data_IF_924976331193
#
_entry.id   IF_924976331193
#
_cell.length_a   1.000
_cell.length_b   1.000
_cell.length_c   1.000
_cell.angle_alpha   90.00
_cell.angle_beta   90.00
_cell.angle_gamma   90.00
#
_symmetry.space_group_name_H-M   'P 1'
#
loop_
_entity.id
_entity.type
_entity.pdbx_description
1 polymer ?
#
# COMPACT_ATOMS: atom_id res chain seq x y z
N UNK A 1 -17.02 7.91 8.23
CA UNK A 1 -15.99 7.97 7.66
C UNK A 1 -15.17 6.58 7.42
N UNK A 2 -14.37 6.21 6.65
CA UNK A 2 -13.83 4.49 6.39
C UNK A 2 -12.50 4.34 6.58
N UNK A 3 -12.20 3.66 6.43
CA UNK A 3 -10.20 3.25 7.03
C UNK A 3 -9.64 3.89 6.03
N UNK A 4 -10.07 3.69 4.38
CA UNK A 4 -9.17 4.70 3.67
C UNK A 4 -10.42 5.51 2.27
N UNK A 5 -10.18 6.10 1.94
CA UNK A 5 -11.36 7.09 1.35
C UNK A 5 -11.93 6.33 0.13
N UNK A 6 -11.02 5.50 -0.80
CA UNK A 6 -11.13 5.10 -2.45
C UNK A 6 -12.11 3.82 -1.77
N UNK A 7 -12.63 3.37 -2.76
CA UNK A 7 -13.59 2.51 -2.97
C UNK A 7 -13.19 1.25 -4.13
N UNK A 8 -13.92 0.52 -4.26
CA UNK A 8 -14.26 -0.83 -5.76
C UNK A 8 -14.76 0.63 -6.36
N UNK A 9 -14.16 0.15 -8.02
CA UNK A 9 -14.73 0.79 -8.99
C UNK A 9 -15.43 -0.25 -9.58
N UNK A 10 -16.90 -0.31 -9.88
CA UNK A 10 -17.70 -1.17 -10.33
C UNK A 10 -17.98 -0.64 -11.90
N UNK A 11 -17.82 0.46 -12.46
CA UNK A 11 -17.23 1.10 -13.45
C UNK A 11 -16.73 0.18 -14.58
N UNK A 12 -15.48 -0.47 -14.14
CA UNK A 12 -14.42 -0.94 -14.46
C UNK A 12 -14.31 -2.30 -14.34
N UNK A 13 -15.23 -2.72 -13.59
CA UNK A 13 -15.48 -4.29 -14.06
C UNK A 13 -16.80 -4.25 -14.68
N UNK A 14 -17.42 -3.90 -15.17
CA UNK A 14 -18.55 -3.51 -16.22
C UNK A 14 -17.27 -3.01 -17.76
N UNK A 15 -16.51 -2.34 -17.60
CA UNK A 15 -15.70 -2.48 -19.08
C UNK A 15 -14.47 -3.35 -18.95
N UNK A 16 -14.20 -3.98 -17.84
CA UNK A 16 -13.23 -5.31 -18.26
C UNK A 16 -14.40 -6.27 -19.13
N UNK A 17 -15.42 -6.38 -18.38
CA UNK A 17 -16.70 -7.24 -18.87
C UNK A 17 -16.68 -6.92 -20.73
N UNK A 18 -16.86 -5.99 -20.87
CA UNK A 18 -17.62 -5.38 -22.26
C UNK A 18 -16.19 -5.81 -23.01
N UNK A 19 -15.04 -5.37 -22.79
CA UNK A 19 -13.32 -5.33 -23.77
C UNK A 19 -13.27 -6.70 -23.89
N UNK A 20 -13.33 -7.69 -22.55
CA UNK A 20 -13.21 -9.12 -22.67
C UNK A 20 -14.19 -9.51 -24.08
N UNK A 21 -15.30 -9.01 -24.08
CA UNK A 21 -16.40 -10.01 -24.85
C UNK A 21 -16.36 -9.13 -26.39
N UNK A 22 -16.05 -7.95 -26.68
CA UNK A 22 -14.93 -7.33 -28.01
C UNK A 22 -13.24 -8.18 -27.51
N UNK A 23 -12.79 -8.70 -27.08
CA UNK A 23 -11.53 -9.45 -27.30
C UNK A 23 -11.86 -10.81 -28.08
N UNK A 24 -12.89 -11.46 -27.12
CA UNK A 24 -13.32 -12.97 -27.98
C UNK A 24 -14.16 -12.69 -29.21
N UNK A 25 -14.64 -11.56 -29.78
CA UNK A 25 -15.55 -11.38 -31.16
C UNK A 25 -14.44 -10.76 -31.96
N UNK A 26 -13.66 -9.81 -31.67
CA UNK A 26 -12.84 -9.14 -32.72
C UNK A 26 -11.29 -8.96 -33.17
N UNK A 27 -10.57 -9.95 -31.77
CA UNK A 27 -9.42 -10.61 -31.31
C UNK A 27 -8.50 -11.03 -33.03
N UNK A 28 -9.08 -11.67 -33.52
CA UNK A 28 -8.55 -12.14 -35.00
C UNK A 28 -8.34 -10.79 -35.83
N UNK A 29 -8.75 -9.52 -35.45
CA UNK A 29 -8.34 -8.18 -36.27
C UNK A 29 -6.98 -7.54 -35.98
N UNK A 30 -6.60 -8.00 -35.05
CA UNK A 30 -5.68 -7.24 -34.36
C UNK A 30 -4.20 -7.98 -34.24
N UNK A 31 -3.23 -7.48 -35.11
CA UNK A 31 -1.50 -7.65 -34.85
C UNK A 31 -1.65 -8.25 -36.43
N UNK A 32 -0.58 -8.55 -37.14
CA UNK A 32 -0.43 -9.69 -38.21
C UNK A 32 0.13 -10.87 -37.50
N UNK A 33 -1.28 -12.02 -38.05
CA UNK A 33 -0.51 -13.31 -37.74
C UNK A 33 -1.08 -14.00 -38.96
N UNK A 34 -1.62 -13.64 -39.93
CA UNK A 34 -1.77 -14.16 -40.98
C UNK A 34 -2.66 -15.46 -41.07
N UNK A 35 -3.74 -15.60 -40.05
CA UNK A 35 -4.59 -16.55 -39.85
C UNK A 35 -5.82 -15.88 -40.25
N UNK A 36 -6.87 -16.30 -40.99
CA UNK A 36 -8.23 -16.53 -40.67
C UNK A 36 -9.20 -16.32 -39.60
N UNK A 37 -10.67 -15.51 -39.37
CA UNK A 37 -11.10 -15.94 -37.79
C UNK A 37 -11.30 -17.21 -37.72
N UNK A 38 -11.51 -17.97 -38.20
CA UNK A 38 -11.88 -19.79 -37.92
C UNK A 38 -10.77 -19.79 -37.25
N UNK A 39 -8.97 -20.08 -38.49
CA UNK A 39 -8.25 -20.84 -37.40
C UNK A 39 -7.62 -19.99 -36.53
N UNK A 40 -7.79 -18.83 -36.02
CA UNK A 40 -7.76 -17.64 -35.53
C UNK A 40 -7.66 -18.45 -33.81
N UNK A 41 -9.50 -18.13 -33.84
CA UNK A 41 -9.75 -18.89 -32.64
C UNK A 41 -9.83 -20.24 -31.89
N UNK A 42 -9.81 -21.34 -33.16
CA UNK A 42 -9.54 -23.00 -33.19
C UNK A 42 -8.16 -23.20 -33.06
N UNK A 43 -7.63 -22.45 -33.60
CA UNK A 43 -5.77 -22.99 -32.89
C UNK A 43 -5.12 -22.85 -31.89
N UNK A 44 -5.77 -22.15 -31.26
CA UNK A 44 -5.19 -21.88 -29.71
C UNK A 44 -4.62 -20.78 -29.46
N UNK A 45 -4.05 -20.02 -30.50
CA UNK A 45 -3.75 -18.81 -30.59
C UNK A 45 -4.09 -17.36 -29.30
N UNK A 46 -5.11 -17.48 -29.12
CA UNK A 46 -5.45 -16.32 -28.59
C UNK A 46 -5.75 -16.58 -27.79
N UNK A 47 -6.10 -18.15 -27.13
CA UNK A 47 -6.48 -18.24 -25.43
C UNK A 47 -4.44 -18.46 -24.89
N UNK A 48 -3.54 -18.84 -25.92
CA UNK A 48 -2.15 -18.91 -25.76
C UNK A 48 -1.92 -17.43 -24.83
N UNK A 49 -2.36 -16.27 -26.10
CA UNK A 49 -2.05 -14.97 -25.89
C UNK A 49 -2.39 -14.77 -24.58
N UNK A 50 -3.46 -14.83 -24.23
CA UNK A 50 -4.65 -14.30 -23.16
C UNK A 50 -3.34 -15.15 -21.88
N UNK A 51 -2.99 -16.73 -22.13
CA UNK A 51 -2.72 -16.90 -20.77
C UNK A 51 -1.25 -16.56 -20.28
N UNK A 52 -0.72 -15.98 -21.79
CA UNK A 52 0.80 -15.50 -21.47
C UNK A 52 0.70 -14.11 -20.90
N UNK A 53 -0.42 -13.24 -21.43
CA UNK A 53 -0.43 -11.74 -20.65
C UNK A 53 -0.57 -12.15 -19.27
N UNK A 54 -1.75 -12.93 -18.97
CA UNK A 54 -1.78 -12.87 -17.64
C UNK A 54 -0.94 -13.30 -16.95
N UNK A 55 0.31 -14.29 -17.57
CA UNK A 55 1.40 -14.75 -16.75
C UNK A 55 2.37 -13.77 -16.14
N UNK A 56 2.65 -12.62 -17.43
CA UNK A 56 3.20 -11.66 -17.38
C UNK A 56 2.73 -10.37 -16.39
N UNK A 57 1.65 -10.42 -16.04
CA UNK A 57 1.13 -9.51 -15.04
C UNK A 57 1.00 -10.46 -13.82
N UNK A 58 1.35 -11.85 -13.44
CA UNK A 58 0.71 -12.26 -12.53
C UNK A 58 2.34 -12.24 -11.85
N UNK A 59 3.82 -12.28 -12.59
CA UNK A 59 4.92 -12.62 -11.90
C UNK A 59 5.56 -11.38 -12.12
N UNK A 60 5.44 -10.29 -11.99
CA UNK A 60 6.37 -8.80 -11.75
C UNK A 60 6.00 -7.98 -10.68
N UNK A 61 7.28 -8.61 -9.90
CA UNK A 61 7.84 -7.53 -8.58
C UNK A 61 8.50 -6.16 -9.60
N UNK A 62 8.78 -6.66 -10.73
CA UNK A 62 9.56 -5.51 -11.73
C UNK A 62 9.06 -4.03 -11.49
N UNK A 63 7.18 -4.24 -12.08
CA UNK A 63 6.80 -3.30 -12.05
C UNK A 63 6.60 -2.37 -11.03
N UNK A 64 6.53 -3.12 -10.03
CA UNK A 64 6.28 -2.62 -8.76
C UNK A 64 7.81 -1.92 -8.34
N UNK A 65 8.79 -2.47 -8.15
CA UNK A 65 10.24 -1.91 -7.67
C UNK A 65 10.56 -0.82 -8.77
N UNK A 66 10.15 -0.65 -10.15
CA UNK A 66 10.25 0.15 -11.01
C UNK A 66 9.44 1.40 -10.49
N UNK A 67 8.28 1.30 -10.22
CA UNK A 67 7.51 2.41 -9.74
C UNK A 67 8.28 2.92 -8.43
N UNK A 68 8.41 1.93 -7.42
CA UNK A 68 9.25 2.86 -6.15
C UNK A 68 10.04 3.34 -6.45
N UNK A 69 11.37 2.59 -7.59
CA UNK A 69 12.57 3.37 -7.71
C UNK A 69 11.96 4.79 -8.15
N UNK A 70 10.64 5.43 -9.34
CA UNK A 70 10.73 6.00 -9.70
C UNK A 70 10.19 7.54 -8.43
N UNK A 71 9.22 6.61 -7.38
CA UNK A 71 8.79 7.89 -6.56
C UNK A 71 10.20 7.86 -5.85
N UNK A 72 11.02 7.52 -5.14
CA UNK A 72 11.94 7.37 -4.15
C UNK A 72 13.25 8.42 -5.38
N UNK A 73 13.25 7.89 -6.62
CA UNK A 73 14.27 9.26 -7.42
C UNK A 73 13.75 10.38 -7.02
N UNK A 74 12.34 10.61 -7.33
CA UNK A 74 11.68 12.03 -7.77
C UNK A 74 11.80 12.64 -6.00
N UNK A 75 11.22 11.74 -4.90
CA UNK A 75 11.77 12.43 -3.48
C UNK A 75 12.62 12.46 -3.39
N UNK A 76 14.22 12.59 -4.33
CA UNK A 76 15.66 13.00 -3.70
C UNK A 76 16.20 13.66 -4.76
N UNK A 77 15.47 13.88 -6.16
CA UNK A 77 15.63 14.81 -7.11
C UNK A 77 14.88 16.28 -6.87
N UNK A 78 13.86 15.83 -5.98
CA UNK A 78 12.93 17.19 -5.43
C UNK A 78 13.56 17.89 -4.15
N UNK A 79 14.40 16.85 -3.23
CA UNK A 79 15.62 17.09 -2.04
C UNK A 79 14.55 16.79 -1.08
N UNK A 80 13.75 15.96 -0.79
CA UNK A 80 12.80 15.78 0.05
C UNK A 80 13.13 14.60 0.92
N UNK A 81 14.43 14.22 0.42
CA UNK A 81 15.18 13.01 0.94
C UNK A 81 16.32 12.97 0.54
N UNK A 82 17.61 12.64 0.74
CA UNK A 82 18.65 12.83 1.03
C UNK A 82 19.31 11.87 0.02
N UNK A 83 19.06 10.67 0.01
CA UNK A 83 19.51 9.40 -0.99
C UNK A 83 18.75 8.35 -0.62
N UNK A 84 18.64 7.22 -1.48
CA UNK A 84 18.19 5.47 -1.34
C UNK A 84 19.02 4.93 -2.24
N UNK A 85 19.14 3.60 -1.59
CA UNK A 85 19.24 2.17 -1.96
C UNK A 85 18.43 1.10 -2.14
N UNK A 86 18.10 0.06 -3.00
CA UNK A 86 17.97 -1.06 -3.00
C UNK A 86 18.57 -1.93 -1.85
N UNK A 87 17.86 -2.49 -1.09
CA UNK A 87 18.77 -3.36 0.09
C UNK A 87 19.02 -4.85 -0.57
N UNK A 88 18.57 -5.39 -1.43
CA UNK A 88 18.81 -6.76 -2.49
C UNK A 88 18.20 -7.98 -1.76
N UNK A 89 17.95 -8.84 -2.05
CA UNK A 89 17.18 -9.85 -2.19
C UNK A 89 17.23 -10.84 -0.47
N UNK A 90 18.39 -10.51 -0.06
CA UNK A 90 19.05 -11.19 0.93
C UNK A 90 18.65 -10.68 2.77
N UNK A 91 18.05 -9.10 1.83
CA UNK A 91 17.50 -8.36 3.19
C UNK A 91 16.21 -8.33 3.92
N UNK A 92 15.75 -8.08 4.80
CA UNK A 92 13.93 -8.60 5.38
C UNK A 92 13.50 -6.93 5.05
N UNK A 93 13.75 -5.94 4.36
CA UNK A 93 13.66 -4.82 3.76
C UNK A 93 13.99 -4.67 2.70
N UNK A 94 13.12 -3.65 1.86
CA UNK A 94 13.39 -3.87 0.07
C UNK A 94 13.76 -2.51 -0.15
N UNK A 95 14.43 -1.71 0.62
CA UNK A 95 15.32 -0.08 0.84
C UNK A 95 15.34 0.62 1.99
N UNK A 96 16.50 1.26 1.96
CA UNK A 96 16.79 2.04 2.87
C UNK A 96 17.01 3.21 2.19
N UNK A 97 16.84 4.40 3.03
CA UNK A 97 16.91 5.85 2.42
C UNK A 97 16.84 6.78 3.57
N UNK A 98 17.96 7.32 2.84
CA UNK A 98 18.52 8.20 4.02
C UNK A 98 17.84 9.77 3.85
N UNK A 99 17.66 10.24 5.01
CA UNK A 99 16.97 11.65 5.10
C UNK A 99 17.82 12.56 5.49
N UNK A 100 17.63 13.40 5.28
CA UNK A 100 17.91 14.62 5.13
C UNK A 100 18.65 15.18 6.75
N UNK A 101 17.60 14.51 7.94
CA UNK A 101 18.09 14.73 9.28
C UNK A 101 19.62 14.26 9.15
N UNK A 102 20.13 13.00 8.53
CA UNK A 102 20.81 11.86 8.38
C UNK A 102 20.71 10.57 9.33
N UNK A 103 18.77 10.15 9.77
CA UNK A 103 18.23 9.10 9.95
C UNK A 103 18.69 8.44 8.81
N UNK A 104 18.28 7.03 9.26
CA UNK A 104 18.25 5.97 7.91
C UNK A 104 16.98 5.13 8.64
N UNK A 105 16.09 5.55 7.03
CA UNK A 105 14.64 5.13 7.05
C UNK A 105 14.66 4.01 6.30
N UNK A 106 13.92 2.69 6.89
CA UNK A 106 14.01 1.23 5.66
C UNK A 106 12.53 1.34 5.49
N UNK A 107 12.26 0.50 4.14
CA UNK A 107 10.70 0.48 3.50
C UNK A 107 10.87 -1.01 3.12
N UNK A 108 9.47 -1.67 3.82
CA UNK A 108 9.46 -2.84 3.63
C UNK A 108 8.42 -2.54 2.66
N UNK A 109 7.67 -3.13 1.43
CA UNK A 109 6.95 -3.77 0.82
C UNK A 109 6.54 -4.78 0.67
N UNK A 110 4.84 -4.39 0.86
CA UNK A 110 4.00 -5.13 0.78
C UNK A 110 3.07 -5.15 -0.26
N UNK A 111 2.06 -6.09 -0.62
CA UNK A 111 1.51 -6.38 -1.67
C UNK A 111 -0.01 -5.74 -1.28
N UNK A 112 -1.21 -6.23 -1.38
CA UNK A 112 -2.52 -5.79 -0.79
C UNK A 112 -3.23 -5.60 0.37
N UNK A 113 -2.03 -5.86 1.42
CA UNK A 113 -2.30 -6.09 2.51
C UNK A 113 -3.16 -7.35 3.46
N UNK A 114 -3.85 -8.45 2.53
CA UNK A 114 -4.53 -9.28 2.40
C UNK A 114 -3.71 -10.55 3.08
N UNK A 115 -2.52 -10.70 2.19
CA UNK A 115 -1.73 -12.10 2.51
C UNK A 115 -1.15 -12.37 3.58
N UNK A 116 -0.90 -13.57 3.91
CA UNK A 116 -0.15 -13.90 5.28
C UNK A 116 1.40 -13.11 4.52
N UNK A 117 2.01 -12.67 3.73
CA UNK A 117 3.78 -12.28 3.56
C UNK A 117 2.94 -10.48 4.10
N UNK A 118 1.68 -10.13 4.73
CA UNK A 118 1.84 -9.37 5.40
C UNK A 118 2.32 -9.08 6.86
N UNK A 119 2.19 -10.48 7.21
CA UNK A 119 2.89 -10.89 8.34
C UNK A 119 4.38 -10.91 8.72
N UNK A 120 5.17 -11.03 7.41
CA UNK A 120 6.68 -11.12 7.77
C UNK A 120 7.03 -10.22 7.45
N UNK A 121 7.41 -9.16 8.82
CA UNK A 121 8.51 -8.11 8.48
C UNK A 121 9.51 -8.40 9.50
N UNK A 122 10.78 -7.33 9.48
CA UNK A 122 11.57 -6.92 10.53
C UNK A 122 12.03 -5.65 10.33
N UNK A 123 12.67 -5.46 11.57
CA UNK A 123 13.00 -3.76 11.25
C UNK A 123 14.43 -4.13 11.73
N UNK A 124 15.67 -3.63 10.99
CA UNK A 124 16.52 -3.68 10.92
C UNK A 124 17.13 -2.72 12.42
N UNK A 125 18.59 -3.20 13.20
CA UNK A 125 19.02 -2.48 14.26
C UNK A 125 19.30 -0.79 13.56
N UNK A 126 19.75 -1.14 12.70
CA UNK A 126 19.86 0.32 12.48
C UNK A 126 18.96 1.10 11.47
N UNK A 127 17.92 0.83 11.82
CA UNK A 127 17.20 1.56 11.10
C UNK A 127 16.60 2.47 11.97
N UNK A 128 16.31 4.04 12.28
CA UNK A 128 15.87 4.49 12.98
C UNK A 128 13.94 4.90 12.69
N UNK A 129 13.56 4.75 11.54
CA UNK A 129 12.34 4.94 11.10
C UNK A 129 12.11 3.58 10.19
N UNK A 130 10.70 3.21 10.25
CA UNK A 130 10.32 1.68 9.89
C UNK A 130 9.45 1.60 9.34
N UNK A 131 8.49 2.05 7.94
CA UNK A 131 7.83 1.93 7.05
C UNK A 131 6.96 0.19 6.17
N UNK A 132 6.13 0.48 6.23
CA UNK A 132 5.62 -0.35 5.49
C UNK A 132 4.73 0.17 4.16
N UNK A 133 5.03 0.01 3.33
CA UNK A 133 4.51 0.42 2.10
C UNK A 133 3.72 -0.68 1.20
N UNK A 134 2.51 -0.15 1.27
CA UNK A 134 1.61 -1.42 0.55
C UNK A 134 1.51 -0.97 -0.90
N UNK A 135 1.98 -1.36 -2.07
CA UNK A 135 1.96 -1.30 -3.23
C UNK A 135 1.10 -2.73 -3.90
N UNK A 136 -0.48 -1.93 -4.18
CA UNK A 136 -1.39 -3.34 -4.50
C UNK A 136 -1.97 -3.09 -6.03
N UNK A 137 -1.16 -3.41 -6.94
CA UNK A 137 -1.80 -3.20 -8.57
C UNK A 137 -3.06 -4.15 -9.05
N UNK A 138 -3.53 -4.81 -7.81
CA UNK A 138 -4.69 -5.54 -8.15
C UNK A 138 -5.81 -4.73 -8.14
N UNK A 139 -6.69 -4.47 -9.18
CA UNK A 139 -7.61 -3.75 -9.32
C UNK A 139 -9.10 -3.94 -8.67
N UNK A 140 -9.06 -5.47 -8.67
CA UNK A 140 -9.82 -6.06 -8.43
C UNK A 140 -9.74 -6.28 -6.52
N UNK A 141 -9.23 -5.90 -5.79
CA UNK A 141 -8.52 -5.70 -4.24
C UNK A 141 -9.62 -4.44 -3.97
N UNK A 142 -10.47 -5.26 -2.81
CA UNK A 142 -11.07 -4.02 -2.05
C UNK A 142 -9.96 -3.23 -1.06
N UNK A 143 -9.99 -2.10 -1.47
CA UNK A 143 -9.10 -1.02 -0.68
C UNK A 143 -9.55 -1.08 0.61
N UNK A 144 -10.24 -0.71 0.69
CA UNK A 144 -11.31 -0.81 2.60
C UNK A 144 -11.06 -2.01 3.62
N UNK A 145 -11.57 -2.93 2.65
CA UNK A 145 -11.13 -4.30 3.18
C UNK A 145 -9.96 -4.56 3.54
N UNK A 146 -8.89 -4.45 2.41
CA UNK A 146 -7.14 -4.68 2.49
C UNK A 146 -6.42 -3.60 3.68
N UNK A 147 -7.14 -2.45 3.59
CA UNK A 147 -6.43 -1.04 4.68
C UNK A 147 -6.69 -1.68 6.20
N UNK A 148 -8.13 -1.91 6.72
CA UNK A 148 -8.34 -2.13 7.80
C UNK A 148 -7.76 -4.02 8.06
N UNK A 149 -7.80 -5.17 6.99
CA UNK A 149 -7.30 -5.80 7.63
C UNK A 149 -5.65 -6.05 7.64
N UNK A 150 -5.00 -4.79 6.88
CA UNK A 150 -3.72 -5.01 7.14
C UNK A 150 -3.15 -4.33 8.38
N UNK A 151 -3.71 -3.74 8.70
CA UNK A 151 -3.23 -2.60 9.92
C UNK A 151 -3.97 -3.39 11.20
N UNK A 152 -4.87 -3.37 11.46
CA UNK A 152 -5.47 -4.28 12.27
C UNK A 152 -5.44 -5.96 12.26
N UNK A 153 -6.01 -6.65 11.55
CA UNK A 153 -5.65 -8.11 11.51
C UNK A 153 -4.27 -8.37 11.18
N UNK A 154 -3.46 -7.75 11.06
CA UNK A 154 -2.02 -8.21 10.57
C UNK A 154 -1.02 -7.69 11.55
N UNK A 155 -0.64 -6.53 11.01
CA UNK A 155 0.19 -5.68 11.32
C UNK A 155 0.14 -5.69 12.73
N UNK A 156 -0.89 -4.69 13.32
CA UNK A 156 -0.96 -4.89 15.14
C UNK A 156 -0.98 -5.95 15.43
N UNK A 157 -1.45 -7.38 15.60
CA UNK A 157 -0.91 -8.26 15.93
C UNK A 157 0.68 -8.62 16.15
N UNK A 158 1.25 -8.45 15.18
CA UNK A 158 2.86 -8.74 15.03
C UNK A 158 3.42 -7.88 15.45
N UNK A 159 3.00 -6.40 15.35
CA UNK A 159 3.78 -5.50 16.19
C UNK A 159 3.48 -5.42 17.66
N UNK A 160 2.76 -5.76 18.23
CA UNK A 160 2.17 -6.12 19.76
C UNK A 160 3.20 -7.93 19.78
N UNK A 161 2.47 -8.91 19.13
CA UNK A 161 3.28 -9.78 19.27
C UNK A 161 4.64 -10.14 19.26
N UNK A 162 5.58 -9.60 18.82
CA UNK A 162 7.08 -9.43 18.30
C UNK A 162 7.81 -8.16 19.01
N UNK A 163 6.76 -7.47 19.49
CA UNK A 163 7.26 -6.46 20.16
C UNK A 163 8.04 -5.29 18.74
N UNK A 164 7.54 -5.11 17.81
CA UNK A 164 8.54 -4.51 16.64
C UNK A 164 7.60 -3.36 16.24
N UNK A 165 8.82 -2.18 16.28
CA UNK A 165 7.64 -1.03 16.00
C UNK A 165 7.66 -0.88 14.54
N UNK A 166 6.65 -0.47 14.08
CA UNK A 166 6.41 0.47 12.92
C UNK A 166 6.11 1.66 12.96
N UNK A 167 6.71 2.72 11.81
CA UNK A 167 6.72 4.07 12.11
C UNK A 167 5.44 4.51 11.37
N UNK A 168 4.89 4.11 10.36
CA UNK A 168 4.00 4.05 9.63
C UNK A 168 3.57 2.90 8.64
N UNK A 169 2.41 3.38 7.74
CA UNK A 169 1.98 2.68 6.55
C UNK A 169 1.41 3.34 5.60
N UNK A 170 2.53 3.41 4.29
CA UNK A 170 1.81 4.13 2.99
C UNK A 170 0.98 3.06 2.59
N UNK A 171 -0.32 3.94 1.93
CA UNK A 171 -1.11 2.67 1.11
C UNK A 171 -1.31 3.76 -0.23
N UNK A 172 -0.04 3.55 -1.17
CA UNK A 172 -0.17 4.10 -2.20
C UNK A 172 0.53 3.52 -3.80
N UNK A 173 0.44 3.52 -4.92
CA UNK A 173 0.55 2.67 -5.60
C UNK A 173 0.43 3.35 -7.28
N UNK A 174 1.15 2.97 -8.37
CA UNK A 174 0.79 3.30 -9.52
C UNK A 174 -0.84 3.35 -9.98
N UNK A 175 -1.74 2.39 -9.44
CA UNK A 175 -2.86 2.33 -10.27
C UNK A 175 -4.09 3.56 -9.21
N UNK A 176 -3.43 4.14 -8.34
CA UNK A 176 -4.00 4.90 -7.54
C UNK A 176 -4.40 6.39 -8.58
N UNK A 177 -5.31 6.95 -8.53
CA UNK A 177 -5.94 8.30 -9.13
C UNK A 177 -6.44 7.30 -10.88
N UNK A 178 -6.34 6.61 -11.17
CA UNK A 178 -6.79 6.06 -12.57
C UNK A 178 -8.06 5.17 -12.20
N UNK A 179 -8.77 5.32 -13.44
CA UNK A 179 -10.45 4.28 -13.83
C UNK A 179 -9.86 2.97 -13.07
N UNK A 180 -9.14 2.13 -12.42
CA UNK A 180 -9.28 0.95 -11.98
C UNK A 180 -8.72 1.21 -9.81
N UNK A 181 -8.41 2.64 -9.73
CA UNK A 181 -8.86 3.28 -8.58
C UNK A 181 -8.53 4.62 -8.50
N UNK A 182 -10.54 5.03 -8.82
CA UNK A 182 -10.20 6.36 -8.60
C UNK A 182 -10.07 6.81 -6.90
N UNK A 183 -9.37 8.36 -7.17
CA UNK A 183 -9.20 8.68 -5.86
C UNK A 183 -9.83 9.53 -5.10
N UNK A 184 -10.53 9.74 -4.11
CA UNK A 184 -11.56 10.80 -4.00
C UNK A 184 -10.60 11.94 -3.40
N UNK A 185 -9.56 12.22 -3.09
CA UNK A 185 -8.65 13.23 -3.17
C UNK A 185 -8.63 14.11 -4.00
N UNK A 186 -8.70 13.91 -5.66
CA UNK A 186 -8.60 14.77 -6.82
C UNK A 186 -10.28 15.09 -7.26
N UNK A 187 -11.46 14.19 -6.77
CA UNK A 187 -12.63 14.53 -7.38
C UNK A 187 -13.42 16.26 -7.05
N UNK A 188 -12.56 17.23 -5.98
CA UNK A 188 -12.64 18.31 -6.20
C UNK A 188 -11.21 19.71 -6.19
N UNK A 189 -10.62 18.59 -6.33
CA UNK A 189 -9.01 19.30 -6.54
C UNK A 189 -8.26 18.16 -7.34
N UNK A 190 -8.53 18.37 -8.95
CA UNK A 190 -7.78 16.98 -10.01
C UNK A 190 -6.51 17.46 -10.30
N UNK A 191 -6.16 19.07 -9.90
CA UNK A 191 -4.66 19.46 -10.24
C UNK A 191 -3.55 18.93 -9.24
N UNK A 192 -4.31 17.81 -7.82
CA UNK A 192 -3.57 17.48 -6.78
C UNK A 192 -2.92 16.25 -7.16
N UNK A 193 -2.19 16.47 -8.40
CA UNK A 193 -1.46 15.47 -8.74
C UNK A 193 -0.32 15.66 -9.12
N UNK A 194 0.87 14.72 -9.03
CA UNK A 194 2.02 14.40 -9.06
C UNK A 194 2.50 13.52 -10.03
N UNK A 195 3.39 14.72 -11.39
CA UNK A 195 3.90 13.36 -12.91
C UNK A 195 5.22 12.81 -12.35
N UNK A 196 5.33 11.36 -11.80
CA UNK A 196 6.59 10.83 -11.77
C UNK A 196 6.66 9.73 -12.59
N UNK A 197 7.82 9.87 -13.08
CA UNK A 197 7.80 9.00 -14.75
C UNK A 197 6.63 9.04 -15.78
N UNK A 198 5.97 7.81 -15.56
CA UNK A 198 5.44 7.88 -16.65
C UNK A 198 3.49 7.56 -15.70
N UNK A 199 3.79 7.98 -14.48
CA UNK A 199 2.91 8.07 -13.49
C UNK A 199 2.21 8.81 -13.38
N UNK A 200 0.88 9.92 -12.95
CA UNK A 200 0.00 10.78 -12.46
C UNK A 200 -0.33 10.39 -11.24
N UNK A 201 0.14 10.72 -10.17
CA UNK A 201 -0.08 10.21 -8.86
C UNK A 201 -1.03 11.15 -7.96
N UNK A 202 -1.89 10.88 -7.44
CA UNK A 202 -2.40 11.56 -5.98
C UNK A 202 -1.98 11.63 -4.76
N UNK A 203 -1.98 12.26 -4.16
CA UNK A 203 -1.28 12.73 -3.01
C UNK A 203 -1.37 10.75 -2.06
N UNK A 204 -0.61 11.26 -1.41
CA UNK A 204 0.05 8.98 -0.61
C UNK A 204 -1.39 9.33 0.83
N UNK A 205 -1.63 7.83 0.92
CA UNK A 205 -2.43 7.78 1.90
C UNK A 205 -1.69 7.25 2.93
N UNK A 206 -1.20 8.55 4.05
CA UNK A 206 -0.70 7.73 5.12
C UNK A 206 -0.95 7.78 6.50
N UNK A 207 -0.64 6.66 7.44
CA UNK A 207 -1.01 5.92 8.43
C UNK A 207 0.47 5.90 9.49
N UNK A 208 -0.10 7.03 10.28
CA UNK A 208 1.41 7.04 11.25
C UNK A 208 0.99 6.40 12.91
N UNK A 209 1.79 5.50 13.29
CA UNK A 209 1.89 4.76 14.19
C UNK A 209 2.42 5.19 15.10
N UNK A 210 2.41 4.52 16.48
CA UNK A 210 2.98 4.66 17.64
C UNK A 210 4.55 4.47 17.55
N UNK A 211 5.08 5.67 18.63
CA UNK A 211 6.42 5.79 18.70
C UNK A 211 6.94 4.53 19.74
N UNK A 212 5.62 3.75 20.48
CA UNK A 212 6.62 2.75 21.08
C UNK A 212 5.58 1.49 21.33
N UNK A 213 5.77 0.18 21.37
CA UNK A 213 5.47 -1.21 21.16
C UNK A 213 4.27 -1.01 22.56
N UNK A 214 2.92 -1.62 21.64
CA UNK A 214 2.20 -1.43 22.90
C UNK A 214 2.72 -2.76 23.63
N UNK A 215 2.09 -2.72 25.20
CA UNK A 215 2.03 -3.97 25.61
C UNK A 215 0.98 -3.74 27.17
N UNK A 216 0.02 -4.91 27.41
CA UNK A 216 -0.80 -4.49 28.48
C UNK A 216 -0.43 -4.37 29.87
N UNK A 217 0.96 -4.22 30.23
CA UNK A 217 1.25 -3.57 31.68
C UNK A 217 1.95 -2.12 32.18
N UNK A 218 2.83 -1.70 30.76
CA UNK A 218 3.49 -0.71 31.09
C UNK A 218 3.41 0.40 30.33
N UNK A 219 2.73 -0.01 28.70
CA UNK A 219 2.33 1.04 27.96
C UNK A 219 1.29 0.43 27.12
N UNK A 220 -0.32 0.77 27.83
CA UNK A 220 -1.04 -0.13 27.40
C UNK A 220 -2.07 0.42 26.30
N UNK A 221 -1.96 2.01 26.01
CA UNK A 221 -2.46 2.64 25.02
C UNK A 221 -1.36 3.64 24.73
N UNK A 222 -0.39 3.26 23.62
CA UNK A 222 0.31 4.94 22.99
C UNK A 222 -0.19 5.16 22.20
N UNK A 223 -0.23 6.58 22.04
CA UNK A 223 -0.70 7.23 21.28
C UNK A 223 0.17 7.15 19.58
N UNK A 224 -0.13 7.23 19.07
CA UNK A 224 0.17 8.06 17.34
C UNK A 224 1.19 8.99 17.63
N UNK A 225 2.10 9.18 16.62
CA UNK A 225 3.54 9.75 16.34
C UNK A 225 2.57 11.33 16.17
N UNK A 226 3.31 12.50 15.67
CA UNK A 226 2.82 13.39 15.22
C UNK A 226 3.58 12.99 13.73
N UNK A 227 3.00 13.38 12.85
CA UNK A 227 3.72 13.07 11.36
C UNK A 227 4.86 13.85 11.29
N UNK A 228 5.08 14.94 11.57
CA UNK A 228 6.45 15.64 11.58
C UNK A 228 7.68 14.94 12.57
N UNK A 229 7.57 14.11 13.59
CA UNK A 229 8.31 13.17 14.19
C UNK A 229 8.97 11.86 13.00
N UNK A 230 8.03 11.45 12.26
CA UNK A 230 8.42 10.68 11.17
C UNK A 230 8.73 11.09 9.57
N UNK A 231 10.13 11.22 9.76
CA UNK A 231 10.45 12.16 8.41
C UNK A 231 10.54 11.38 7.24
N UNK A 232 10.70 10.24 6.79
CA UNK A 232 10.04 9.44 5.91
C UNK A 232 8.62 9.88 5.41
N UNK A 233 7.68 9.73 6.57
CA UNK A 233 6.09 9.83 6.31
C UNK A 233 5.71 11.38 5.93
N UNK A 234 6.50 12.39 6.32
CA UNK A 234 5.83 13.74 6.35
C UNK A 234 7.28 14.07 4.95
N UNK A 235 7.98 13.47 4.14
CA UNK A 235 8.80 13.40 3.08
C UNK A 235 7.86 13.06 1.94
N UNK A 236 7.09 11.97 2.15
CA UNK A 236 6.04 11.52 1.16
C UNK A 236 4.83 12.40 0.92
N UNK A 237 4.62 12.79 2.51
CA UNK A 237 3.27 13.86 2.54
C UNK A 237 3.48 15.43 1.85
N UNK A 238 4.65 16.16 2.48
CA UNK A 238 5.25 17.43 1.32
C UNK A 238 5.64 16.82 0.12
N UNK A 239 5.98 15.92 -0.42
CA UNK A 239 6.66 15.58 -1.72
C UNK A 239 5.16 15.71 -2.90
N UNK A 240 4.03 14.76 -2.48
CA UNK A 240 2.84 14.50 -3.35
C UNK A 240 2.13 15.53 -2.91
N UNK A 241 1.96 16.42 -2.34
CA UNK A 241 0.75 17.35 -1.82
C UNK A 241 -0.37 17.02 -0.96
N UNK A 242 0.26 16.35 -0.33
CA UNK A 242 -0.80 15.94 0.96
C UNK A 242 -0.99 17.18 1.94
N UNK A 243 -2.75 16.89 2.28
CA UNK A 243 -3.47 17.75 3.13
C UNK A 243 -3.68 16.87 4.72
N UNK A 244 -3.55 18.05 5.53
CA UNK A 244 -3.02 17.16 7.11
C UNK A 244 -4.13 16.86 7.25
N UNK A 245 -5.56 17.18 6.77
CA UNK A 245 -6.90 16.92 7.05
C UNK A 245 -6.65 15.16 6.07
N UNK A 246 -5.99 14.95 5.61
CA UNK A 246 -6.03 13.35 4.77
C UNK A 246 -5.24 12.42 5.75
N UNK A 247 -4.50 12.70 6.64
CA UNK A 247 -3.51 11.80 7.37
C UNK A 247 -3.85 11.38 8.48
N UNK A 248 -3.67 9.75 8.80
CA UNK A 248 -4.40 9.35 9.64
C UNK A 248 -3.39 8.50 10.40
N UNK A 249 -4.18 8.94 11.93
CA UNK A 249 -3.42 8.39 12.71
C UNK A 249 -4.15 6.89 13.68
N UNK A 250 -2.83 5.75 13.88
CA UNK A 250 -3.73 4.59 14.55
C UNK A 250 -3.19 4.44 16.05
N UNK A 251 -3.55 3.92 16.43
CA UNK A 251 -3.80 3.86 17.98
C UNK A 251 -4.16 2.63 18.29
N UNK A 252 -3.13 1.59 19.20
CA UNK A 252 -3.71 0.38 19.65
C UNK A 252 -3.41 0.42 21.66
N UNK A 253 -4.83 0.15 22.03
CA UNK A 253 -5.12 -0.08 23.62
C UNK A 253 -5.20 -1.47 23.24
N UNK A 254 -4.42 -1.94 24.31
CA UNK A 254 -3.97 -3.02 24.67
C UNK A 254 -3.84 -3.41 25.99
N UNK A 255 -4.54 -4.89 26.36
CA UNK A 255 -5.49 -5.01 27.61
C UNK A 255 -4.99 -6.76 27.94
N UNK A 256 -5.30 -7.33 29.15
CA UNK A 256 -5.14 -8.78 29.14
C UNK A 256 -6.91 -9.12 29.32
N UNK A 257 -7.80 -10.02 28.82
CA UNK A 257 -8.94 -10.54 29.30
C UNK A 257 -8.81 -11.85 29.47
N UNK A 258 -8.86 -12.21 30.93
CA UNK A 258 -8.35 -13.89 31.39
C UNK A 258 -6.98 -13.72 30.88
N UNK A 259 -6.50 -14.96 30.14
CA UNK A 259 -5.27 -15.53 29.85
C UNK A 259 -5.36 -14.83 28.29
N UNK A 260 -6.24 -13.89 27.74
CA UNK A 260 -5.76 -13.53 26.40
C UNK A 260 -5.07 -12.32 26.73
N UNK A 261 -4.14 -11.83 25.66
CA UNK A 261 -4.01 -10.56 25.21
C UNK A 261 -4.96 -10.06 24.17
N UNK A 262 -5.32 -8.60 24.35
CA UNK A 262 -6.75 -8.86 23.61
C UNK A 262 -6.59 -7.29 22.68
N UNK A 263 -6.30 -6.61 22.04
CA UNK A 263 -6.51 -5.18 21.32
C UNK A 263 -7.55 -4.56 20.46
N UNK A 264 -7.62 -3.47 21.07
CA UNK A 264 -8.66 -2.65 19.79
C UNK A 264 -7.61 -1.74 19.24
N UNK A 265 -7.69 -1.56 17.89
CA UNK A 265 -7.11 -0.29 17.20
C UNK A 265 -8.55 1.04 16.75
N UNK A 266 -7.72 1.91 16.77
CA UNK A 266 -8.38 2.80 16.09
C UNK A 266 -7.51 3.60 15.42
N UNK A 267 -8.34 3.92 14.09
CA UNK A 267 -7.95 4.63 13.42
C UNK A 267 -8.40 6.15 13.24
N UNK A 268 -7.97 7.15 13.45
CA UNK A 268 -8.48 8.67 13.44
C UNK A 268 -8.07 9.18 12.16
N UNK A 269 -8.87 9.85 12.00
CA UNK A 269 -8.25 11.40 11.06
C UNK A 269 -9.18 12.88 10.76
N UNK A 270 -8.70 13.46 10.63
CA UNK A 270 -9.21 15.03 10.99
C UNK A 270 -9.95 14.75 11.84
N UNK A 271 -9.36 14.32 13.43
CA UNK A 271 -10.08 14.76 14.47
C UNK A 271 -11.23 13.92 14.74
N UNK A 272 -11.26 12.88 13.98
CA UNK A 272 -12.86 11.95 13.88
C UNK A 272 -12.41 10.55 13.88
N UNK A 273 -12.81 9.49 14.18
CA UNK A 273 -12.60 7.97 14.24
C UNK A 273 -13.32 7.97 12.93
N UNK A 274 -12.30 7.32 12.31
CA UNK A 274 -12.64 6.70 10.78
C UNK A 274 -12.81 5.32 10.92
N UNK A 275 -12.28 4.05 11.93
CA UNK A 275 -12.29 2.89 12.20
C UNK A 275 -12.12 2.77 13.37
N UNK A 276 -12.58 1.87 14.38
CA UNK A 276 -12.33 1.02 15.63
C UNK A 276 -13.17 0.13 15.43
N UNK A 277 -12.13 -1.38 16.21
CA UNK A 277 -12.71 -2.21 16.40
C UNK A 277 -13.43 -2.46 17.67
N UNK A 278 -13.48 -3.62 17.96
CA UNK A 278 -14.09 -4.11 19.29
C UNK A 278 -12.73 -4.46 19.65
N UNK A 279 -12.19 -5.08 21.41
CA UNK A 279 -11.23 -5.77 21.78
C UNK A 279 -11.66 -7.09 21.20
N UNK A 280 -10.42 -7.51 20.52
CA UNK A 280 -9.90 -8.52 19.77
C UNK A 280 -8.87 -9.26 19.99
N UNK A 281 -9.13 -10.38 20.36
CA UNK A 281 -8.10 -11.55 20.62
C UNK A 281 -6.63 -11.56 19.57
N UNK A 282 -5.56 -11.40 20.07
CA UNK A 282 -4.22 -11.60 19.39
C UNK A 282 -4.02 -13.19 19.05
N UNK A 283 -4.60 -13.17 18.09
CA UNK A 283 -4.28 -15.14 17.59
C UNK A 283 -3.10 -15.11 16.80
N UNK A 284 -2.17 -16.28 17.13
CA UNK A 284 -1.01 -16.59 16.22
C UNK A 284 -1.52 -16.86 14.97
N UNK A 285 -1.38 -16.45 13.94
CA UNK A 285 -1.14 -16.97 12.45
C UNK A 285 -0.43 -18.37 12.11
#
# INVERSE_FOLDING_TARGET
MSVIPCCQNAELRKKIEEFAETLKTEAHKLGDHGLDDQEFYNSGLFRGAIERVRGQFSATMRDKREFVKHVLNYMQDGGYIADWESAGEANRHDYAVKLNSGKTAVIELKGCLDGNNTNIFERPPHAQEFIIWSVCTNPGADPRHNAWSGIHTRLSAEIIYREQRVDGVVIWDMVCGTLGRPCPKLENQPERTTEVGPYSLPPACIYVMPATTPSPRNNSHPPAQKLDDVELLNAFHKCFGGDDAEVSYVDFEVAYQGSETVRTTTITRHGAIAQQSGATAIRRS
#
